data_IF_008722773121
#
_entry.id   IF_008722773121
#
_cell.length_a   1.000
_cell.length_b   1.000
_cell.length_c   1.000
_cell.angle_alpha   90.00
_cell.angle_beta   90.00
_cell.angle_gamma   90.00
#
_symmetry.space_group_name_H-M   'P 1'
#
loop_
_entity.id
_entity.type
_entity.pdbx_description
1 polymer ?
#
# COMPACT_ATOMS: atom_id res chain seq x y z
N UNK A 1 21.85 -31.33 14.64
CA UNK A 1 23.21 -31.02 13.21
C UNK A 1 23.00 -29.69 12.99
N UNK A 2 23.86 -28.97 12.95
CA UNK A 2 23.10 -27.40 12.58
C UNK A 2 23.33 -27.37 11.32
N UNK A 3 21.81 -27.00 10.52
CA UNK A 3 21.98 -27.35 9.10
C UNK A 3 22.22 -26.14 8.60
N UNK A 4 22.73 -25.85 7.54
CA UNK A 4 23.77 -25.46 6.45
C UNK A 4 22.83 -24.28 5.75
N UNK A 5 23.32 -23.39 5.62
CA UNK A 5 22.67 -22.19 4.50
C UNK A 5 22.13 -22.59 3.58
N UNK A 6 20.39 -21.98 2.95
CA UNK A 6 20.12 -22.78 1.96
C UNK A 6 19.41 -23.32 2.45
N UNK A 7 19.52 -24.51 3.65
CA UNK A 7 18.44 -25.86 3.91
C UNK A 7 17.28 -25.21 3.90
N UNK A 8 15.97 -25.81 3.34
CA UNK A 8 14.69 -26.18 3.46
C UNK A 8 13.78 -27.47 3.76
N UNK A 9 12.86 -27.03 4.49
CA UNK A 9 11.71 -28.36 4.86
C UNK A 9 10.51 -27.95 4.78
N UNK A 10 10.05 -28.72 3.90
CA UNK A 10 8.12 -28.39 4.31
C UNK A 10 7.96 -29.41 4.87
N UNK A 11 6.69 -29.11 5.69
CA UNK A 11 5.35 -30.04 5.37
C UNK A 11 4.13 -29.66 5.27
N UNK A 12 3.42 -30.61 4.28
CA UNK A 12 2.53 -30.41 4.12
C UNK A 12 1.09 -31.00 4.74
N UNK A 13 0.13 -29.92 4.93
CA UNK A 13 -1.34 -31.04 5.57
C UNK A 13 -2.50 -30.31 4.53
N UNK A 14 -3.87 -31.21 4.58
CA UNK A 14 -5.04 -31.06 3.91
C UNK A 14 -5.82 -30.62 5.34
N UNK A 15 -6.32 -29.45 5.03
CA UNK A 15 -7.84 -28.97 6.02
C UNK A 15 -8.57 -28.54 4.85
N UNK A 16 -9.86 -29.57 4.88
CA UNK A 16 -11.00 -29.08 5.08
C UNK A 16 -10.85 -28.89 3.14
N UNK A 17 -10.24 -29.80 2.08
CA UNK A 17 -10.06 -29.99 1.48
C UNK A 17 -8.64 -28.78 0.98
N UNK A 18 -8.39 -27.89 1.63
CA UNK A 18 -7.27 -27.22 1.02
C UNK A 18 -5.98 -27.48 1.51
N UNK A 19 -5.46 -27.67 0.81
CA UNK A 19 -3.91 -27.84 0.61
C UNK A 19 -3.14 -27.05 1.62
N UNK A 20 -2.50 -27.10 2.89
CA UNK A 20 -1.23 -26.48 3.01
C UNK A 20 -0.26 -26.91 3.58
N UNK A 21 0.52 -25.62 2.26
CA UNK A 21 2.49 -25.88 2.74
C UNK A 21 2.54 -25.03 4.14
N UNK A 22 3.84 -25.15 4.82
CA UNK A 22 3.99 -25.16 6.07
C UNK A 22 6.10 -25.39 5.58
N UNK A 23 6.66 -24.35 5.29
CA UNK A 23 7.88 -24.29 4.68
C UNK A 23 8.96 -23.79 6.27
N UNK A 24 9.72 -23.89 6.69
CA UNK A 24 10.98 -23.42 7.21
C UNK A 24 12.40 -23.31 5.91
N UNK A 25 12.98 -22.65 6.07
CA UNK A 25 14.23 -21.74 5.38
C UNK A 25 15.04 -21.53 6.02
N UNK A 26 16.47 -21.67 5.92
CA UNK A 26 17.55 -21.54 7.07
C UNK A 26 18.48 -20.47 6.16
N UNK A 27 18.30 -19.27 6.33
CA UNK A 27 18.87 -17.99 5.88
C UNK A 27 20.12 -17.68 6.86
N UNK A 28 20.39 -16.23 7.52
CA UNK A 28 21.14 -16.27 8.65
C UNK A 28 20.18 -16.85 10.04
N UNK A 29 18.74 -16.58 9.87
CA UNK A 29 18.31 -17.15 11.00
C UNK A 29 17.04 -18.19 10.10
N UNK A 30 16.71 -18.88 10.86
CA UNK A 30 15.45 -20.12 10.11
C UNK A 30 14.12 -18.79 10.07
N UNK A 31 13.32 -18.97 9.46
CA UNK A 31 12.23 -18.53 8.38
C UNK A 31 11.03 -19.23 8.31
N UNK A 32 10.14 -18.83 9.22
CA UNK A 32 9.23 -20.24 8.99
C UNK A 32 7.49 -19.36 8.10
N UNK A 33 6.95 -19.72 7.24
CA UNK A 33 6.52 -19.34 6.23
C UNK A 33 5.32 -20.55 6.13
N UNK A 34 4.02 -19.97 5.56
CA UNK A 34 2.62 -20.85 5.00
C UNK A 34 1.92 -20.17 4.01
N UNK A 35 1.97 -21.58 3.15
CA UNK A 35 0.85 -20.90 1.85
C UNK A 35 -0.19 -22.24 1.70
N UNK A 36 -1.63 -21.86 1.12
CA UNK A 36 -2.13 -22.28 0.76
C UNK A 36 -2.02 -22.66 -1.24
N UNK A 37 -1.12 -21.84 -1.81
CA UNK A 37 -0.11 -21.82 -3.07
C UNK A 37 0.79 -22.31 -3.90
N UNK A 38 1.72 -22.04 -2.80
CA UNK A 38 3.22 -22.73 -3.19
C UNK A 38 3.91 -22.84 -2.17
N UNK A 39 4.64 -24.23 -2.20
CA UNK A 39 5.84 -24.64 -1.10
C UNK A 39 6.89 -24.81 -1.39
N UNK A 40 7.19 -25.68 -0.70
CA UNK A 40 9.12 -25.85 -0.97
C UNK A 40 9.71 -26.07 -2.53
N UNK A 41 8.95 -26.63 -3.28
CA UNK A 41 9.39 -26.98 -4.54
C UNK A 41 9.42 -25.60 -5.74
N UNK A 42 9.89 -26.00 -7.01
CA UNK A 42 10.99 -25.20 -7.68
C UNK A 42 11.35 -24.19 -6.97
N UNK A 43 12.40 -24.53 -6.52
CA UNK A 43 13.73 -23.92 -5.82
C UNK A 43 14.41 -22.97 -6.55
N UNK A 44 14.65 -22.00 -6.29
CA UNK A 44 15.46 -21.08 -7.28
C UNK A 44 16.61 -20.61 -6.46
N UNK A 45 17.66 -20.46 -6.80
CA UNK A 45 18.70 -19.63 -6.36
C UNK A 45 18.15 -18.22 -6.01
N UNK A 46 19.08 -17.53 -4.60
CA UNK A 46 19.30 -16.04 -5.10
C UNK A 46 20.90 -15.81 -4.44
N UNK A 47 21.06 -14.74 -4.77
CA UNK A 47 22.59 -13.71 -4.26
C UNK A 47 22.50 -13.18 -3.20
N UNK A 48 23.03 -13.56 -2.04
CA UNK A 48 23.20 -13.18 -0.94
C UNK A 48 24.86 -12.65 -0.17
N UNK A 49 24.98 -11.53 -0.10
CA UNK A 49 26.07 -11.23 0.42
C UNK A 49 26.09 -12.34 1.91
N UNK A 50 27.39 -12.72 2.28
CA UNK A 50 28.08 -13.13 3.41
C UNK A 50 28.90 -12.65 4.24
N UNK A 51 28.71 -11.87 5.27
CA UNK A 51 29.36 -10.61 6.11
C UNK A 51 31.23 -11.64 6.20
N UNK A 52 30.56 -13.08 6.70
CA UNK A 52 32.23 -13.67 7.30
C UNK A 52 32.79 -14.03 6.19
N UNK A 53 32.53 -14.30 5.11
CA UNK A 53 33.13 -14.70 4.22
C UNK A 53 33.78 -13.26 3.12
N UNK A 54 33.08 -12.18 3.63
CA UNK A 54 33.16 -11.12 2.88
C UNK A 54 32.88 -10.98 0.90
N UNK A 55 31.97 -12.08 0.87
CA UNK A 55 31.91 -12.79 -0.63
C UNK A 55 30.00 -12.98 -0.74
N UNK A 56 29.76 -12.50 -2.07
CA UNK A 56 28.17 -12.72 -2.39
C UNK A 56 28.72 -14.56 -2.80
N UNK A 57 27.66 -15.49 -1.98
CA UNK A 57 26.93 -16.72 -2.12
C UNK A 57 25.71 -16.99 -2.92
N UNK A 58 25.70 -17.88 -3.59
CA UNK A 58 24.78 -18.57 -3.98
C UNK A 58 24.03 -19.78 -3.01
N UNK A 59 22.35 -18.92 -2.52
CA UNK A 59 21.82 -19.69 -1.78
C UNK A 59 20.94 -20.56 -2.32
N UNK A 60 20.16 -21.52 -2.24
CA UNK A 60 19.32 -22.31 -2.75
C UNK A 60 18.17 -21.58 -1.75
N UNK A 61 16.66 -20.76 -2.84
CA UNK A 61 15.89 -20.54 -1.90
C UNK A 61 13.92 -21.33 -2.29
N UNK A 62 13.10 -21.46 -1.56
CA UNK A 62 12.49 -22.20 -1.83
C UNK A 62 11.55 -21.04 -2.53
N UNK A 63 10.13 -21.72 -3.34
CA UNK A 63 9.17 -20.70 -4.16
C UNK A 63 8.60 -20.06 -3.56
N UNK A 64 7.89 -20.58 -2.28
CA UNK A 64 7.48 -19.70 -1.40
C UNK A 64 7.70 -18.81 -1.01
N UNK A 65 9.42 -18.45 -0.32
CA UNK A 65 10.18 -17.27 -0.10
C UNK A 65 10.39 -16.40 -1.59
N UNK A 66 10.44 -16.65 -2.85
CA UNK A 66 10.17 -16.25 -4.22
C UNK A 66 9.10 -15.38 -3.73
N UNK A 67 7.78 -16.08 -4.02
CA UNK A 67 6.45 -15.38 -3.98
C UNK A 67 6.25 -14.55 -2.57
N UNK A 68 6.09 -14.50 -1.74
CA UNK A 68 6.44 -13.70 -0.13
C UNK A 68 7.05 -12.45 -0.83
N UNK A 69 8.14 -12.64 -1.43
CA UNK A 69 9.13 -11.27 -1.19
C UNK A 69 8.69 -10.50 -2.53
N UNK A 70 8.14 -11.23 -3.76
CA UNK A 70 7.50 -10.42 -4.54
C UNK A 70 6.16 -9.75 -4.42
N UNK A 71 5.40 -10.35 -3.57
CA UNK A 71 3.83 -9.58 -3.21
C UNK A 71 4.30 -8.89 -1.90
N UNK A 72 4.96 -8.98 -0.74
CA UNK A 72 4.94 -8.38 0.80
C UNK A 72 5.66 -6.50 0.42
N UNK A 73 5.77 -6.33 1.41
CA UNK A 73 5.93 -4.60 0.99
C UNK A 73 5.16 -3.84 -0.06
N UNK A 74 4.06 -4.07 -0.30
CA UNK A 74 2.58 -3.39 -0.78
C UNK A 74 1.99 -2.53 0.33
N UNK A 75 1.97 -2.85 1.72
CA UNK A 75 1.91 -1.79 2.70
C UNK A 75 2.87 -0.61 3.11
N UNK A 76 4.11 -1.54 3.19
CA UNK A 76 5.29 0.00 3.57
C UNK A 76 5.38 0.65 2.18
N UNK A 77 5.07 0.31 1.14
CA UNK A 77 5.27 1.33 -0.58
C UNK A 77 4.16 2.50 0.36
N UNK A 78 2.76 1.90 0.41
CA UNK A 78 1.87 3.29 0.84
C UNK A 78 2.12 3.89 1.65
N UNK A 79 2.22 2.85 2.57
CA UNK A 79 2.85 3.94 4.16
C UNK A 79 4.23 4.86 3.59
N UNK A 80 5.19 4.54 3.17
CA UNK A 80 6.26 5.03 2.65
C UNK A 80 5.34 6.38 1.82
N UNK A 81 4.45 6.33 0.98
CA UNK A 81 3.72 7.29 -0.25
C UNK A 81 2.89 8.39 0.99
N UNK A 82 2.42 8.28 1.96
CA UNK A 82 1.61 8.75 2.73
C UNK A 82 2.51 9.37 3.45
N UNK A 83 3.59 8.79 4.26
CA UNK A 83 4.53 9.17 5.10
C UNK A 83 5.49 10.90 4.36
N UNK A 84 5.53 10.92 3.09
CA UNK A 84 6.58 11.52 2.20
C UNK A 84 5.61 13.05 2.49
N UNK A 85 3.94 13.17 2.31
CA UNK A 85 3.34 13.92 1.94
C UNK A 85 2.34 13.93 3.23
N UNK A 86 2.55 13.85 4.49
CA UNK A 86 1.20 13.06 5.75
C UNK A 86 0.77 14.78 5.69
N UNK A 87 -0.78 14.86 5.82
CA UNK A 87 -1.47 16.04 6.27
C UNK A 87 -0.82 15.96 7.92
N UNK A 88 -0.34 17.11 8.23
CA UNK A 88 -0.43 17.11 9.96
C UNK A 88 -1.30 18.46 9.95
N UNK A 89 -1.72 18.31 11.26
CA UNK A 89 -2.86 18.80 11.45
C UNK A 89 -3.30 18.64 12.82
N UNK A 90 -2.82 19.41 13.92
CA UNK A 90 -3.14 19.41 15.29
C UNK A 90 -4.52 19.40 15.83
N UNK A 91 -4.76 18.06 16.33
CA UNK A 91 -6.30 17.98 17.30
C UNK A 91 -6.48 17.47 18.29
N UNK A 92 -7.20 18.09 19.20
CA UNK A 92 -7.17 17.43 20.47
C UNK A 92 -7.91 15.91 20.26
N UNK A 93 -8.62 15.77 19.34
CA UNK A 93 -9.59 14.81 19.07
C UNK A 93 -9.12 13.45 18.20
N UNK A 94 -8.79 12.51 19.12
CA UNK A 94 -7.93 11.45 18.20
C UNK A 94 -8.67 10.83 16.98
N UNK A 95 -9.68 10.74 16.90
CA UNK A 95 -10.27 10.24 15.81
C UNK A 95 -9.79 11.17 14.35
N UNK A 96 -9.12 12.40 14.98
CA UNK A 96 -9.13 12.97 13.80
C UNK A 96 -7.64 12.97 12.51
N UNK A 97 -6.84 12.21 13.87
CA UNK A 97 -5.95 11.03 12.98
C UNK A 97 -6.10 10.06 11.94
N UNK A 98 -7.13 9.36 12.26
CA UNK A 98 -7.81 8.40 11.45
C UNK A 98 -8.37 9.22 10.05
N UNK A 99 -8.89 10.50 10.15
CA UNK A 99 -9.34 11.41 9.18
C UNK A 99 -8.59 11.53 7.99
N UNK A 100 -7.56 11.99 8.75
CA UNK A 100 -6.37 12.76 7.75
C UNK A 100 -5.62 11.50 7.22
N UNK A 101 -5.06 10.46 8.06
CA UNK A 101 -4.77 9.21 7.12
C UNK A 101 -5.64 8.53 6.50
N UNK A 102 -7.05 8.63 6.54
CA UNK A 102 -8.08 7.89 5.09
C UNK A 102 -7.64 8.97 4.50
N UNK A 103 -7.63 10.47 4.21
CA UNK A 103 -7.91 10.85 3.16
C UNK A 103 -6.22 11.18 2.50
N UNK A 104 -5.08 10.84 3.22
CA UNK A 104 -3.91 10.75 2.28
C UNK A 104 -3.76 8.87 1.48
N UNK A 105 -4.76 8.47 2.41
CA UNK A 105 -4.65 6.81 1.80
C UNK A 105 -5.35 7.13 0.25
N UNK A 106 -6.26 7.98 0.34
CA UNK A 106 -7.42 8.27 -0.52
C UNK A 106 -6.50 8.59 -1.93
N UNK A 107 -6.09 10.02 -1.72
CA UNK A 107 -4.83 10.56 -2.52
C UNK A 107 -4.11 9.89 -2.91
N UNK A 108 -3.20 8.74 -2.50
CA UNK A 108 -1.87 7.82 -2.81
C UNK A 108 -3.26 7.03 -3.64
N UNK A 109 -4.40 6.38 -3.38
CA UNK A 109 -4.96 5.16 -4.55
C UNK A 109 -5.30 6.15 -5.76
N UNK A 110 -5.91 7.70 -5.58
CA UNK A 110 -6.20 8.48 -7.10
C UNK A 110 -4.99 7.82 -7.83
N UNK A 111 -4.17 9.16 -7.20
CA UNK A 111 -2.61 8.80 -7.63
C UNK A 111 -2.37 7.63 -9.16
N UNK A 112 -2.13 6.60 -8.12
CA UNK A 112 -2.18 4.88 -8.43
C UNK A 112 -2.94 4.61 -9.65
N UNK A 113 -4.61 5.45 -9.27
CA UNK A 113 -5.24 4.88 -10.56
C UNK A 113 -5.36 5.76 -11.80
N UNK A 114 -5.05 6.98 -10.91
CA UNK A 114 -4.42 8.16 -12.66
C UNK A 114 -3.39 7.42 -13.52
N UNK A 115 -2.10 6.83 -12.80
CA UNK A 115 -0.97 6.67 -13.35
C UNK A 115 -1.46 5.15 -14.13
N UNK A 116 -2.50 4.35 -13.68
CA UNK A 116 -2.79 3.30 -14.29
C UNK A 116 -3.76 3.14 -15.43
N UNK A 117 -4.61 4.58 -15.75
CA UNK A 117 -5.72 4.76 -17.06
C UNK A 117 -4.68 5.93 -17.64
N UNK A 118 -4.26 6.86 -17.47
CA UNK A 118 -3.52 7.57 -18.44
C UNK A 118 -2.56 7.51 -19.42
N UNK A 119 -1.82 6.23 -18.22
CA UNK A 119 -0.18 6.04 -18.48
C UNK A 119 0.56 7.00 -18.54
N UNK A 120 0.21 8.01 -17.83
CA UNK A 120 1.07 9.62 -17.93
C UNK A 120 2.11 9.41 -16.62
N UNK A 121 3.27 9.78 -17.22
CA UNK A 121 4.18 9.98 -15.62
C UNK A 121 3.68 11.50 -15.02
N UNK A 122 3.52 11.28 -13.57
CA UNK A 122 3.24 12.38 -12.98
C UNK A 122 3.55 12.02 -11.28
N UNK A 123 4.62 12.86 -10.73
CA UNK A 123 5.25 13.00 -9.62
C UNK A 123 4.09 12.98 -8.48
N UNK A 124 3.76 12.22 -7.26
CA UNK A 124 2.50 12.29 -6.49
C UNK A 124 2.54 13.92 -5.63
N UNK A 125 3.67 14.70 -5.61
CA UNK A 125 3.38 15.78 -5.41
C UNK A 125 2.69 16.56 -6.10
N UNK A 126 2.86 16.34 -7.22
CA UNK A 126 2.22 17.79 -8.46
C UNK A 126 0.81 16.79 -8.67
N UNK A 127 0.63 15.89 -8.61
CA UNK A 127 -1.06 15.26 -8.42
C UNK A 127 -1.46 15.85 -6.96
N UNK A 128 -0.60 16.32 -5.97
CA UNK A 128 -1.38 16.86 -4.69
C UNK A 128 -1.41 17.93 -4.82
N UNK A 129 -0.67 18.50 -5.36
CA UNK A 129 -0.42 19.82 -6.04
C UNK A 129 -1.88 20.64 -7.09
N UNK A 130 -1.82 19.53 -8.02
CA UNK A 130 -2.96 20.14 -8.39
C UNK A 130 -4.86 19.62 -8.11
N UNK A 131 -4.62 18.85 -7.51
CA UNK A 131 -5.66 18.36 -6.37
C UNK A 131 -6.12 18.97 -5.80
N UNK A 132 -4.92 19.85 -5.24
CA UNK A 132 -5.42 20.93 -3.99
C UNK A 132 -6.12 22.32 -4.70
N UNK A 133 -5.70 22.52 -5.55
CA UNK A 133 -5.92 23.58 -6.73
C UNK A 133 -7.21 23.54 -6.99
N UNK A 134 -7.76 22.30 -7.30
CA UNK A 134 -8.96 21.89 -8.20
C UNK A 134 -10.12 21.97 -6.78
N UNK A 135 -9.73 21.53 -5.99
CA UNK A 135 -10.29 21.32 -4.44
C UNK A 135 -10.94 22.61 -4.57
N UNK A 136 -10.19 23.86 -3.94
CA UNK A 136 -10.40 25.09 -3.36
C UNK A 136 -11.00 25.66 -4.76
N UNK A 137 -10.94 25.67 -6.19
CA UNK A 137 -11.61 26.51 -7.33
C UNK A 137 -13.02 25.72 -7.13
N UNK A 138 -12.90 24.62 -6.68
CA UNK A 138 -14.74 23.85 -6.94
C UNK A 138 -15.73 24.39 -5.76
N UNK A 139 -15.12 24.45 -4.52
CA UNK A 139 -15.65 24.86 -3.46
C UNK A 139 -15.91 26.57 -3.39
N UNK A 140 -15.19 27.08 -4.65
CA UNK A 140 -15.45 28.77 -4.32
C UNK A 140 -16.84 29.03 -5.45
N UNK A 141 -16.76 27.35 -6.60
CA UNK A 141 -18.06 27.54 -7.24
C UNK A 141 -19.65 27.31 -6.75
N UNK A 142 -19.15 26.35 -5.95
CA UNK A 142 -20.32 25.91 -5.16
C UNK A 142 -20.78 27.32 -4.18
N UNK A 143 -20.06 27.60 -3.21
CA UNK A 143 -20.33 28.83 -2.73
C UNK A 143 -20.77 29.97 -3.18
N UNK A 144 -20.51 30.37 -4.84
CA UNK A 144 -21.46 30.98 -5.47
C UNK A 144 -23.07 30.59 -5.98
N UNK A 145 -23.03 29.25 -6.40
CA UNK A 145 -23.90 28.74 -6.83
C UNK A 145 -25.04 28.70 -5.87
N UNK A 146 -24.40 28.77 -4.93
CA UNK A 146 -25.46 28.52 -3.55
C UNK A 146 -26.28 29.95 -2.78
N UNK A 147 -25.12 31.08 -3.18
CA UNK A 147 -25.47 32.58 -2.90
C UNK A 147 -26.92 33.25 -4.01
N UNK A 148 -26.48 32.16 -5.10
CA UNK A 148 -27.39 32.95 -6.55
C UNK A 148 -28.96 32.31 -6.15
N UNK A 149 -28.75 31.04 -4.98
CA UNK A 149 -29.70 29.93 -5.50
C UNK A 149 -30.64 30.93 -3.99
N UNK A 150 -29.69 31.39 -3.07
CA UNK A 150 -30.82 32.16 -1.98
C UNK A 150 -30.98 33.40 -2.26
N UNK A 151 -30.58 34.26 -3.22
CA UNK A 151 -30.83 35.77 -4.12
C UNK A 151 -32.15 35.36 -4.36
N UNK A 152 -32.56 34.32 -5.29
CA UNK A 152 -33.71 33.48 -6.00
C UNK A 152 -35.41 33.49 -4.79
N UNK A 153 -34.97 32.43 -3.66
CA UNK A 153 -35.69 32.21 -2.79
C UNK A 153 -35.98 33.73 -2.31
N UNK A 154 -35.15 34.64 -1.72
CA UNK A 154 -35.76 35.75 -1.13
C UNK A 154 -36.61 36.67 -1.79
N UNK A 155 -36.62 36.62 -3.61
CA UNK A 155 -37.47 37.53 -4.21
C UNK A 155 -38.90 36.73 -4.39
N UNK A 156 -38.96 35.66 -3.99
CA UNK A 156 -40.07 35.19 -3.96
C UNK A 156 -41.02 35.00 -3.30
N UNK A 157 -40.99 35.84 -2.03
CA UNK A 157 -41.72 36.05 -1.10
C UNK A 157 -42.47 37.31 -0.77
N UNK A 158 -42.25 38.11 -1.74
CA UNK A 158 -42.71 39.68 -1.85
C UNK A 158 -44.15 39.93 -2.82
N UNK A 159 -44.97 39.50 -2.30
CA UNK A 159 -45.90 39.02 -3.27
C UNK A 159 -47.14 38.81 -3.08
N UNK A 160 -47.78 38.78 -1.59
CA UNK A 160 -49.00 38.43 -1.83
C UNK A 160 -49.49 38.84 -0.47
N UNK A 161 -50.53 40.13 -1.16
CA UNK A 161 -51.79 40.85 -0.76
C UNK A 161 -52.78 39.77 -0.42
#
# INVERSE_FOLDING_TARGET
MKKDRGYSEECFTVVEDVPISAVAWKDNKVVHVSSTFVGELEKNVVSRFDKKKKTTVIVPRPKIIEVYNKHMGGVDLMDSMIGRYRIIMRSKKWYMKIFYHLVDMSIVNAWMLYKKVTKKPMKLAQFREQLAVELCQTEIEIKKKRQKNKGIVGKTNVGGA
#
